data_IF_078486006844
#
_entry.id   IF_078486006844
#
_cell.length_a   1.000
_cell.length_b   1.000
_cell.length_c   1.000
_cell.angle_alpha   90.00
_cell.angle_beta   90.00
_cell.angle_gamma   90.00
#
_symmetry.space_group_name_H-M   'P 1'
#
loop_
_entity.id
_entity.type
_entity.pdbx_description
1 polymer ?
#
# COMPACT_ATOMS: atom_id res chain seq x y z
N UNK A 1 6.80 -14.69 9.64
CA UNK A 1 7.34 -13.81 10.42
C UNK A 1 6.83 -11.99 10.45
N UNK A 2 7.06 -11.33 9.64
CA UNK A 2 6.21 -10.10 9.89
C UNK A 2 4.79 -9.76 10.53
N UNK A 3 4.35 -10.91 9.28
CA UNK A 3 2.87 -10.81 10.32
C UNK A 3 2.32 -11.31 11.42
N UNK A 4 3.20 -12.37 11.97
CA UNK A 4 3.41 -12.34 13.69
C UNK A 4 3.54 -11.71 14.57
N UNK A 5 4.48 -10.90 14.32
CA UNK A 5 4.93 -9.93 14.36
C UNK A 5 4.05 -8.76 14.87
N UNK A 6 3.64 -7.76 13.81
CA UNK A 6 2.54 -7.50 13.86
C UNK A 6 0.99 -7.72 14.50
N UNK A 7 0.64 -8.93 14.32
CA UNK A 7 -0.07 -9.36 15.37
C UNK A 7 -0.12 -9.58 16.56
N UNK A 8 1.19 -9.83 16.84
CA UNK A 8 1.62 -9.34 18.47
C UNK A 8 1.54 -7.60 19.07
N UNK A 9 1.89 -7.15 18.40
CA UNK A 9 2.84 -6.11 18.49
C UNK A 9 1.81 -4.66 18.11
N UNK A 10 1.22 -4.60 16.99
CA UNK A 10 0.17 -3.91 16.07
C UNK A 10 -0.72 -4.20 15.52
N UNK A 11 -1.89 -4.86 16.14
CA UNK A 11 -2.97 -5.61 15.90
C UNK A 11 -3.82 -5.13 14.85
N UNK A 12 -3.81 -3.66 15.30
CA UNK A 12 -5.06 -2.48 14.52
C UNK A 12 -4.68 -2.57 13.23
N UNK A 13 -3.40 -2.32 13.31
CA UNK A 13 -2.55 -1.46 11.97
C UNK A 13 -2.79 -3.15 11.35
N UNK A 14 -2.58 -4.65 11.72
CA UNK A 14 -2.59 -5.25 10.83
C UNK A 14 -3.89 -5.40 10.13
N UNK A 15 -5.23 -5.42 10.89
CA UNK A 15 -6.29 -5.09 10.85
C UNK A 15 -7.09 -4.42 9.44
N UNK A 16 -6.14 -3.12 9.55
CA UNK A 16 -6.43 -2.18 8.40
C UNK A 16 -5.86 -2.22 7.58
N UNK A 17 -4.71 -3.46 7.24
CA UNK A 17 -3.86 -3.95 6.13
C UNK A 17 -4.82 -4.78 5.04
N UNK A 18 -5.51 -5.61 6.42
CA UNK A 18 -6.16 -6.95 5.94
C UNK A 18 -7.25 -6.54 5.38
N UNK A 19 -7.85 -4.90 5.77
CA UNK A 19 -9.04 -4.46 5.09
C UNK A 19 -8.91 -3.22 4.00
N UNK A 20 -7.52 -2.94 4.00
CA UNK A 20 -7.55 -1.74 3.17
C UNK A 20 -6.73 -2.49 1.86
N UNK A 21 -5.75 -3.52 1.73
CA UNK A 21 -4.92 -4.23 0.56
C UNK A 21 -6.00 -4.48 -0.41
N UNK A 22 -6.96 -4.97 0.02
CA UNK A 22 -8.20 -5.69 -1.52
C UNK A 22 -8.50 -4.79 -1.93
N UNK A 23 -9.21 -3.94 -1.27
CA UNK A 23 -9.84 -2.47 -1.30
C UNK A 23 -8.93 -1.28 -2.66
N UNK A 24 -7.42 -0.68 -1.97
CA UNK A 24 -6.77 -0.59 -3.04
C UNK A 24 -5.88 -0.65 -3.79
N UNK A 25 -5.49 -2.23 -3.99
CA UNK A 25 -4.71 -2.68 -4.87
C UNK A 25 -5.62 -2.33 -6.14
N UNK A 26 -6.54 -2.55 -6.99
CA UNK A 26 -6.86 -2.43 -8.22
C UNK A 26 -7.30 -0.83 -8.76
N UNK A 27 -6.90 0.14 -7.32
CA UNK A 27 -7.05 1.49 -7.30
C UNK A 27 -5.43 2.15 -7.58
N UNK A 28 -4.59 1.39 -7.79
CA UNK A 28 -2.82 1.94 -7.10
C UNK A 28 -2.53 2.74 -8.44
N UNK A 29 -2.95 2.63 -9.20
CA UNK A 29 -2.92 3.84 -10.30
C UNK A 29 -3.84 5.24 -9.84
N UNK A 30 -4.59 5.48 -9.65
CA UNK A 30 -5.40 6.39 -8.51
C UNK A 30 -4.00 7.47 -7.75
N UNK A 31 -3.86 6.47 -7.24
CA UNK A 31 -2.92 6.53 -5.95
C UNK A 31 -1.32 7.43 -6.79
N UNK A 32 -1.38 7.23 -7.56
CA UNK A 32 0.54 7.55 -8.35
C UNK A 32 0.23 9.45 -8.21
N UNK A 33 -0.76 9.77 -9.19
CA UNK A 33 -1.02 11.53 -8.91
C UNK A 33 -1.31 12.16 -7.73
N UNK A 34 -1.89 11.89 -6.81
CA UNK A 34 -1.80 12.22 -5.68
C UNK A 34 -0.76 12.44 -4.81
N UNK A 35 0.23 10.86 -4.71
CA UNK A 35 1.41 10.93 -4.34
C UNK A 35 2.30 12.30 -5.10
N UNK A 36 2.55 12.16 -6.09
CA UNK A 36 2.90 13.21 -6.61
C UNK A 36 2.82 14.57 -6.49
N UNK A 37 1.44 15.00 -6.10
CA UNK A 37 0.89 16.22 -5.64
C UNK A 37 1.27 16.37 -4.34
N UNK A 38 1.18 15.14 -3.29
CA UNK A 38 1.35 15.62 -2.04
C UNK A 38 3.46 15.58 -2.03
N UNK A 39 3.78 14.88 -2.73
CA UNK A 39 5.22 15.28 -2.90
C UNK A 39 5.77 17.20 -3.19
N UNK A 40 4.88 17.20 -4.42
CA UNK A 40 4.95 18.70 -4.92
C UNK A 40 4.60 20.10 -3.71
N UNK A 41 3.75 19.41 -3.29
CA UNK A 41 3.05 20.25 -1.94
C UNK A 41 3.98 20.69 -0.84
N UNK A 42 4.79 19.63 -0.78
CA UNK A 42 6.07 19.16 0.63
C UNK A 42 7.38 19.83 -0.08
N UNK A 43 7.09 20.54 -1.37
CA UNK A 43 8.72 20.63 -2.08
C UNK A 43 9.45 21.58 -1.13
N UNK A 44 9.11 22.38 -0.35
CA UNK A 44 10.07 23.14 0.64
C UNK A 44 10.64 22.20 1.83
N UNK A 45 9.65 21.04 2.11
CA UNK A 45 10.36 19.93 2.91
C UNK A 45 10.77 18.96 2.17
N UNK A 46 12.22 18.42 2.01
CA UNK A 46 12.54 17.89 0.76
C UNK A 46 12.50 16.40 1.76
N UNK A 47 13.04 16.27 2.64
CA UNK A 47 12.59 14.79 3.48
C UNK A 47 11.06 14.34 3.35
N UNK A 48 9.99 15.31 3.51
CA UNK A 48 8.58 14.69 3.28
C UNK A 48 8.17 14.77 1.86
N UNK A 49 8.74 15.39 1.29
CA UNK A 49 8.27 15.36 -1.04
C UNK A 49 9.28 14.04 -0.96
N UNK A 50 10.21 13.36 -0.46
CA UNK A 50 10.97 12.40 -0.82
C UNK A 50 10.22 11.34 -0.44
N UNK A 51 9.51 11.33 0.70
CA UNK A 51 8.78 9.95 1.42
C UNK A 51 7.44 10.17 -0.07
N UNK A 52 6.90 10.75 0.03
CA UNK A 52 5.72 10.25 -1.20
C UNK A 52 6.39 10.60 -2.49
N UNK A 53 6.90 10.72 -3.08
CA UNK A 53 7.84 10.66 -4.72
C UNK A 53 8.14 9.39 -4.34
N UNK A 54 8.89 8.69 -3.36
CA UNK A 54 8.66 7.16 -3.51
C UNK A 54 8.33 6.21 -3.53
N UNK A 55 6.37 7.18 -2.88
CA UNK A 55 5.40 6.37 -2.57
C UNK A 55 4.97 6.10 -4.15
N UNK A 56 4.95 7.34 -4.57
CA UNK A 56 4.26 7.02 -6.16
C UNK A 56 5.02 6.38 -7.00
N UNK A 57 6.35 6.19 -6.89
CA UNK A 57 7.06 4.93 -7.60
C UNK A 57 6.76 3.70 -7.02
N UNK A 58 6.62 3.38 -5.75
CA UNK A 58 6.14 1.78 -5.47
C UNK A 58 4.41 1.92 -6.22
N UNK A 59 3.70 2.99 -5.88
CA UNK A 59 2.05 2.69 -6.69
C UNK A 59 2.08 2.39 -8.17
N UNK A 60 3.29 3.05 -8.85
CA UNK A 60 3.24 3.20 -10.05
C UNK A 60 3.55 1.40 -10.78
N UNK A 61 4.87 0.96 -9.73
CA UNK A 61 4.81 -0.43 -10.10
C UNK A 61 3.38 -1.50 -9.65
N UNK A 62 3.37 -0.88 -8.64
CA UNK A 62 1.76 -2.06 -8.35
C UNK A 62 0.84 -1.64 -9.17
N UNK A 63 0.89 -0.53 -9.93
CA UNK A 63 -0.29 -0.41 -11.23
C UNK A 63 -0.30 -1.17 -12.25
N UNK A 64 1.33 -1.36 -12.65
CA UNK A 64 1.95 -2.15 -13.83
C UNK A 64 1.99 -3.71 -13.73
N UNK A 65 2.44 -4.28 -14.91
CA UNK A 65 2.19 -5.40 -14.94
C UNK A 65 3.13 -6.55 -14.43
N UNK A 66 4.57 -5.38 -14.32
CA UNK A 66 5.41 -5.71 -13.66
C UNK A 66 5.39 -6.02 -12.35
N UNK A 67 4.11 -5.35 -11.45
CA UNK A 67 3.85 -5.56 -9.85
C UNK A 67 3.05 -6.28 -9.75
N UNK A 68 2.26 -7.47 -10.47
CA UNK A 68 1.39 -8.09 -10.55
C UNK A 68 1.85 -9.09 -9.31
N UNK A 69 3.05 -9.73 -9.28
CA UNK A 69 3.72 -10.49 -8.53
C UNK A 69 3.31 -9.64 -6.47
N UNK A 70 3.57 -8.30 -6.68
CA UNK A 70 3.82 -7.89 -5.83
C UNK A 70 2.66 -7.80 -5.24
N UNK A 71 1.69 -7.12 -5.82
CA UNK A 71 0.19 -7.41 -5.43
C UNK A 71 -0.78 -8.70 -5.24
N UNK A 72 -0.20 -9.46 -5.67
CA UNK A 72 -0.46 -10.83 -5.22
C UNK A 72 0.01 -11.31 -4.33
N UNK A 73 1.66 -10.80 -3.62
CA UNK A 73 1.58 -11.19 -2.31
C UNK A 73 1.47 -10.31 -1.25
N UNK A 74 1.06 -8.79 -1.63
CA UNK A 74 0.24 -7.88 -0.75
C UNK A 74 -0.76 -8.62 -0.25
N UNK A 75 -1.67 -8.89 -0.73
CA UNK A 75 -3.26 -9.78 -0.83
C UNK A 75 -3.06 -10.71 -0.32
N UNK A 76 -2.17 -11.66 0.10
CA UNK A 76 -1.58 -13.32 0.13
C UNK A 76 -1.78 -12.70 2.00
N UNK A 77 -0.54 -11.46 1.89
CA UNK A 77 -0.65 -11.30 3.59
C UNK A 77 -1.97 -10.43 4.18
N UNK A 78 -2.44 -9.81 3.51
CA UNK A 78 -3.52 -9.37 4.11
C UNK A 78 -5.00 -10.36 4.05
N UNK A 79 -4.83 -11.43 3.80
CA UNK A 79 -5.66 -12.66 3.69
C UNK A 79 -5.17 -13.51 5.10
N UNK A 80 -3.84 -13.88 4.84
CA UNK A 80 -3.52 -13.99 6.40
C UNK A 80 -3.55 -13.36 7.50
N UNK A 81 -3.85 -12.48 7.23
CA UNK A 81 -4.17 -11.36 8.76
C UNK A 81 -6.04 -10.94 8.73
N UNK A 82 -6.62 -12.32 8.08
CA UNK A 82 -8.09 -12.26 8.27
C UNK A 82 -9.03 -11.44 7.21
N UNK A 83 -8.42 -10.69 6.44
CA UNK A 83 -8.59 -10.03 5.38
C UNK A 83 -9.69 -10.80 4.23
N UNK A 84 -10.53 -10.18 3.70
CA UNK A 84 -11.00 -11.47 2.62
C UNK A 84 -11.22 -10.38 1.12
N UNK A 85 -11.00 -11.06 0.21
CA UNK A 85 -11.10 -10.64 -0.96
C UNK A 85 -12.10 -10.86 -2.07
N UNK A 86 -13.36 -11.40 -0.87
CA UNK A 86 -14.50 -11.46 -1.41
C UNK A 86 -15.34 -9.59 -1.57
N UNK A 87 -15.40 -9.05 -2.54
CA UNK A 87 -16.31 -8.01 -2.92
C UNK A 87 -17.48 -8.27 -2.23
N UNK A 88 -17.41 -7.35 -1.35
CA UNK A 88 -19.13 -7.46 -0.63
C UNK A 88 -20.03 -6.45 -1.74
#
# INVERSE_FOLDING_TARGET
ALQAELAESEPELLARFAAGFPDMMPKAHRWVAEMHEIADFLAPDRAGGQVFAGAAEIFTRLAASEGEADVVALLAFAEAAGGSSRTR
#
